data_IF_518103995554
#
_entry.id   IF_518103995554
#
_cell.length_a   1.000
_cell.length_b   1.000
_cell.length_c   1.000
_cell.angle_alpha   90.00
_cell.angle_beta   90.00
_cell.angle_gamma   90.00
#
_symmetry.space_group_name_H-M   'P 1'
#
loop_
_entity.id
_entity.type
_entity.pdbx_description
1 polymer ?
#
# COMPACT_ATOMS: atom_id res chain seq x y z
N UNK A 1 15.95 23.77 -6.44
CA UNK A 1 15.50 25.10 -6.72
C UNK A 1 14.46 24.84 -6.76
N UNK A 2 13.69 25.80 -6.06
CA UNK A 2 11.82 25.38 -6.00
C UNK A 2 11.05 25.65 -6.92
N UNK A 3 10.33 24.58 -7.65
CA UNK A 3 9.29 24.51 -8.68
C UNK A 3 8.15 25.67 -8.10
N UNK A 4 8.12 26.58 -7.29
CA UNK A 4 7.23 27.47 -6.80
C UNK A 4 7.65 29.27 -6.24
N UNK A 5 7.95 29.52 -7.13
CA UNK A 5 8.44 30.95 -7.02
C UNK A 5 7.61 32.03 -7.44
N UNK A 6 6.46 31.48 -8.08
CA UNK A 6 5.76 32.21 -8.57
C UNK A 6 4.06 31.84 -8.88
N UNK A 7 3.26 32.41 -8.08
CA UNK A 7 1.80 32.05 -7.12
C UNK A 7 0.50 32.02 -8.04
N UNK A 8 0.48 33.03 -9.44
CA UNK A 8 -0.56 33.23 -10.22
C UNK A 8 0.01 32.19 -11.40
N UNK A 9 1.03 32.39 -12.25
CA UNK A 9 1.34 31.72 -13.04
C UNK A 9 1.60 30.05 -12.93
N UNK A 10 1.73 29.65 -11.76
CA UNK A 10 1.87 28.49 -11.18
C UNK A 10 0.21 27.91 -11.06
N UNK A 11 -0.74 28.46 -10.84
CA UNK A 11 -2.21 28.05 -10.80
C UNK A 11 -2.64 28.29 -11.93
N UNK A 12 -2.51 29.01 -12.93
CA UNK A 12 -3.37 28.53 -14.23
C UNK A 12 -2.43 27.46 -14.91
N UNK A 13 -1.01 27.28 -14.84
CA UNK A 13 -0.53 26.12 -15.63
C UNK A 13 -1.24 24.63 -14.83
N UNK A 14 -1.32 24.72 -13.41
CA UNK A 14 -1.69 23.57 -12.68
C UNK A 14 -3.54 23.37 -13.29
N UNK A 15 -3.90 23.93 -13.49
CA UNK A 15 -5.65 24.09 -14.12
C UNK A 15 -5.40 23.48 -15.75
N UNK A 16 -4.24 24.41 -16.32
CA UNK A 16 -4.41 23.65 -17.99
C UNK A 16 -3.93 22.13 -17.86
N UNK A 17 -2.66 22.18 -17.06
CA UNK A 17 -2.13 20.83 -16.81
C UNK A 17 -3.05 19.86 -16.77
N UNK A 18 -4.32 20.12 -15.90
CA UNK A 18 -5.01 18.91 -15.33
C UNK A 18 -6.52 18.64 -16.24
N UNK A 19 -6.38 19.38 -17.06
CA UNK A 19 -7.70 19.65 -18.20
C UNK A 19 -7.42 18.84 -19.19
N UNK A 20 -6.18 18.84 -19.63
CA UNK A 20 -5.07 17.84 -20.74
C UNK A 20 -5.16 16.83 -19.74
N UNK A 21 -5.08 16.33 -19.13
CA UNK A 21 -5.00 15.38 -18.50
C UNK A 21 -6.23 14.28 -18.55
N UNK A 22 -7.22 15.35 -18.57
CA UNK A 22 -8.55 14.83 -17.87
C UNK A 22 -9.29 14.49 -19.22
N UNK A 23 -8.82 15.37 -20.74
CA UNK A 23 -8.86 15.09 -21.72
C UNK A 23 -8.50 13.82 -22.64
N UNK A 24 -8.75 12.94 -22.88
CA UNK A 24 -8.30 11.93 -23.04
C UNK A 24 -7.61 11.97 -25.04
N UNK A 25 -8.27 13.03 -25.68
CA UNK A 25 -8.00 13.38 -27.13
C UNK A 25 -7.04 14.90 -27.50
N UNK A 26 -6.84 15.16 -26.12
CA UNK A 26 -5.20 16.40 -25.89
C UNK A 26 -4.74 15.94 -24.96
N UNK A 27 -4.44 14.59 -24.35
CA UNK A 27 -3.18 13.64 -23.73
C UNK A 27 -1.78 14.47 -24.37
N UNK A 28 -2.06 13.66 -25.76
CA UNK A 28 -0.58 14.11 -26.63
C UNK A 28 -0.14 15.23 -26.90
N UNK A 29 -0.60 16.64 -26.27
CA UNK A 29 -0.11 17.73 -25.75
C UNK A 29 0.56 17.79 -25.02
N UNK A 30 0.59 16.80 -24.02
CA UNK A 30 1.49 17.10 -23.06
C UNK A 30 2.93 16.24 -23.09
N UNK A 31 3.75 17.28 -22.73
CA UNK A 31 5.63 16.92 -22.97
C UNK A 31 5.61 15.93 -22.30
N UNK A 32 6.72 14.88 -22.61
CA UNK A 32 7.38 14.18 -21.49
C UNK A 32 8.09 14.81 -20.56
N UNK A 33 8.48 15.69 -20.30
CA UNK A 33 8.68 16.16 -19.44
C UNK A 33 7.88 17.27 -18.09
N UNK A 34 6.69 17.32 -18.86
CA UNK A 34 5.64 18.20 -18.13
C UNK A 34 4.75 16.88 -17.04
N UNK A 35 4.68 15.85 -17.74
CA UNK A 35 3.80 14.74 -16.95
C UNK A 35 3.75 14.90 -15.37
N UNK A 36 5.23 14.74 -15.13
CA UNK A 36 5.10 14.92 -13.44
C UNK A 36 4.47 15.82 -12.97
N UNK A 37 4.51 16.91 -13.23
CA UNK A 37 3.50 17.97 -12.78
C UNK A 37 2.07 17.78 -12.89
N UNK A 38 1.81 17.27 -14.96
CA UNK A 38 0.89 17.24 -14.93
C UNK A 38 -0.10 15.97 -14.09
N UNK A 39 0.51 15.14 -13.51
CA UNK A 39 0.41 14.09 -12.59
C UNK A 39 -0.46 14.43 -11.62
N UNK A 40 0.35 15.65 -10.90
CA UNK A 40 -0.15 16.20 -9.74
C UNK A 40 -1.21 16.99 -9.63
N UNK A 41 -1.03 17.85 -10.73
CA UNK A 41 -2.26 18.84 -11.00
C UNK A 41 -3.46 18.01 -11.23
N UNK A 42 -3.25 16.64 -12.30
CA UNK A 42 -4.63 16.06 -11.95
C UNK A 42 -5.13 15.50 -10.76
N UNK A 43 -4.09 14.91 -9.89
CA UNK A 43 -4.40 14.71 -8.55
C UNK A 43 -5.13 15.49 -7.56
N UNK A 44 -4.56 16.85 -7.84
CA UNK A 44 -5.04 18.34 -6.92
C UNK A 44 -6.31 18.33 -7.43
N UNK A 45 -6.64 18.40 -8.38
CA UNK A 45 -8.16 19.31 -8.75
C UNK A 45 -9.31 17.74 -8.71
N UNK A 46 -8.98 16.33 -9.00
CA UNK A 46 -9.81 15.28 -8.78
C UNK A 46 -9.76 14.94 -7.29
N UNK A 47 -9.24 15.62 -6.21
CA UNK A 47 -8.98 15.37 -4.93
C UNK A 47 -9.96 15.10 -4.45
N UNK A 48 -9.73 13.42 -3.85
CA UNK A 48 -10.73 12.43 -3.33
C UNK A 48 -12.34 11.92 -3.63
N UNK A 49 -12.25 12.22 -4.93
CA UNK A 49 -13.59 11.59 -5.99
C UNK A 49 -13.41 10.63 -5.99
N UNK A 50 -14.50 10.00 -5.89
CA UNK A 50 -14.52 8.55 -5.72
C UNK A 50 -15.67 8.47 -7.36
N UNK A 51 -15.36 7.35 -7.59
CA UNK A 51 -15.36 6.40 -9.16
C UNK A 51 -14.41 6.70 -10.27
N UNK A 52 -12.96 7.05 -9.71
CA UNK A 52 -12.13 7.67 -11.05
C UNK A 52 -10.83 6.69 -11.26
N UNK A 53 -10.91 5.43 -10.56
CA UNK A 53 -10.12 3.97 -10.45
C UNK A 53 -9.87 3.61 -11.86
N UNK A 54 -10.63 3.57 -12.79
CA UNK A 54 -10.52 3.04 -13.74
C UNK A 54 -9.62 4.56 -14.91
N UNK A 55 -9.97 5.97 -15.10
CA UNK A 55 -9.41 6.89 -15.38
C UNK A 55 -8.16 6.86 -14.63
N UNK A 56 -7.92 6.99 -13.14
CA UNK A 56 -6.73 6.70 -12.88
C UNK A 56 -5.58 5.46 -13.52
N UNK A 57 -6.01 4.69 -14.12
CA UNK A 57 -5.29 3.31 -14.52
C UNK A 57 -4.79 3.98 -15.86
N UNK A 58 -6.32 4.42 -16.60
CA UNK A 58 -5.44 4.70 -18.10
C UNK A 58 -4.57 5.61 -17.71
N UNK A 59 -4.73 7.11 -17.34
CA UNK A 59 -3.67 7.92 -17.49
C UNK A 59 -2.35 7.80 -16.26
N UNK A 60 -2.42 7.11 -15.71
CA UNK A 60 -0.97 6.23 -15.10
C UNK A 60 -0.10 5.58 -15.71
N UNK A 61 -1.07 4.67 -17.19
CA UNK A 61 -0.01 3.61 -17.62
C UNK A 61 0.50 4.72 -18.62
N UNK A 62 0.04 5.73 -19.37
CA UNK A 62 0.42 7.17 -20.11
C UNK A 62 1.78 7.36 -19.77
N UNK A 63 1.60 8.13 -18.21
CA UNK A 63 2.27 8.70 -17.51
C UNK A 63 3.89 7.74 -16.98
N UNK A 64 3.42 6.55 -17.05
CA UNK A 64 4.70 5.56 -16.49
C UNK A 64 5.39 5.45 -18.02
N UNK A 65 4.35 5.37 -19.02
CA UNK A 65 5.37 5.04 -20.40
C UNK A 65 6.50 6.41 -20.76
N UNK A 66 6.07 7.51 -20.02
CA UNK A 66 6.96 8.94 -20.41
C UNK A 66 7.91 9.40 -19.24
N UNK A 67 7.92 8.72 -18.20
CA UNK A 67 8.61 9.08 -16.70
C UNK A 67 9.64 7.89 -16.15
N UNK A 68 10.27 8.12 -16.06
CA UNK A 68 11.53 6.91 -15.63
C UNK A 68 10.87 6.59 -14.16
N UNK A 69 11.23 5.98 -13.55
CA UNK A 69 10.89 4.76 -12.16
C UNK A 69 11.42 6.06 -10.96
N UNK A 70 12.50 6.88 -11.07
CA UNK A 70 12.75 7.92 -10.21
C UNK A 70 12.04 9.05 -10.46
N UNK A 71 11.73 9.41 -11.43
CA UNK A 71 10.50 10.49 -11.72
C UNK A 71 9.31 10.25 -11.08
N UNK A 72 8.71 8.94 -11.25
CA UNK A 72 7.86 8.57 -10.31
C UNK A 72 7.45 8.33 -9.29
N UNK A 73 8.46 7.61 -8.40
CA UNK A 73 8.89 8.08 -7.36
C UNK A 73 8.94 9.32 -6.56
N UNK A 74 9.61 10.13 -7.20
CA UNK A 74 9.55 11.52 -7.00
C UNK A 74 8.73 12.49 -6.86
N UNK A 75 7.77 12.10 -7.98
CA UNK A 75 6.10 12.55 -8.31
C UNK A 75 5.50 12.45 -6.96
N UNK A 76 5.38 11.26 -6.72
CA UNK A 76 4.64 10.34 -5.48
C UNK A 76 4.92 11.07 -4.02
N UNK A 77 6.08 11.49 -3.75
CA UNK A 77 6.70 12.14 -2.63
C UNK A 77 6.31 13.11 -2.54
N UNK A 78 6.60 14.29 -3.84
CA UNK A 78 6.15 15.61 -3.94
C UNK A 78 4.37 15.87 -3.67
N UNK A 79 3.56 15.19 -4.07
CA UNK A 79 2.40 14.74 -4.18
C UNK A 79 1.78 14.42 -2.77
N UNK A 80 2.59 13.60 -2.21
CA UNK A 80 2.44 13.31 -0.56
C UNK A 80 2.84 14.66 0.64
N UNK A 81 3.72 15.60 0.12
CA UNK A 81 4.23 16.83 0.88
C UNK A 81 2.71 17.61 0.80
N UNK A 82 2.16 17.84 -0.48
CA UNK A 82 0.97 18.98 -0.55
C UNK A 82 -0.15 18.20 0.12
N UNK A 83 -0.14 16.82 -0.08
CA UNK A 83 -1.93 16.00 0.64
C UNK A 83 -1.41 15.97 2.28
N UNK A 84 -0.09 16.37 2.93
CA UNK A 84 0.47 16.38 4.17
C UNK A 84 0.04 17.70 4.77
N UNK A 85 0.39 19.01 3.59
CA UNK A 85 -0.47 20.26 3.79
C UNK A 85 -1.56 20.77 3.99
N UNK A 86 -2.15 19.65 3.24
CA UNK A 86 -3.64 19.97 3.27
C UNK A 86 -4.29 19.01 4.32
N UNK A 87 -3.61 18.58 5.01
CA UNK A 87 -4.18 17.52 6.40
C UNK A 87 -4.68 16.27 5.76
N UNK A 88 -4.35 15.68 5.23
CA UNK A 88 -4.59 14.57 4.16
C UNK A 88 -5.83 14.38 3.51
N UNK A 89 -6.80 15.45 3.13
CA UNK A 89 -7.30 15.97 1.59
C UNK A 89 -6.31 15.99 0.71
N UNK A 90 -6.88 14.93 -0.37
CA UNK A 90 -6.16 14.44 -1.67
C UNK A 90 -5.95 12.95 -1.55
N UNK A 91 -6.00 12.18 -0.30
CA UNK A 91 -5.15 11.22 -0.19
C UNK A 91 -5.40 10.27 -1.54
N UNK A 92 -6.50 10.26 -2.06
CA UNK A 92 -6.99 9.83 -2.78
C UNK A 92 -6.06 9.69 -4.32
N UNK A 93 -5.60 10.81 -4.91
CA UNK A 93 -4.34 11.36 -5.94
C UNK A 93 -3.37 10.28 -6.17
N UNK A 94 -2.98 9.36 -4.86
CA UNK A 94 -2.08 8.26 -4.90
C UNK A 94 -2.41 7.22 -5.17
N UNK A 95 -4.06 6.93 -5.52
CA UNK A 95 -4.49 5.59 -6.12
C UNK A 95 -3.59 5.61 -7.26
N UNK A 96 -3.43 6.20 -8.28
CA UNK A 96 -3.37 5.35 -9.34
C UNK A 96 -1.54 5.13 -9.39
N UNK A 97 -0.52 5.47 -8.50
CA UNK A 97 0.57 4.71 -8.33
C UNK A 97 0.59 4.15 -7.17
N UNK A 98 -0.17 3.58 -6.09
CA UNK A 98 -0.15 2.27 -5.27
C UNK A 98 -1.23 0.88 -6.57
N UNK A 99 -1.84 1.31 -7.25
CA UNK A 99 -2.50 0.51 -8.28
C UNK A 99 -1.91 -0.14 -9.61
N UNK A 100 -1.28 1.10 -10.84
CA UNK A 100 -0.52 0.81 -11.48
C UNK A 100 0.42 0.98 -11.63
N UNK A 101 1.49 1.29 -11.18
CA UNK A 101 2.80 1.83 -11.41
C UNK A 101 3.67 0.02 -11.88
N UNK A 102 4.32 -0.16 -12.83
CA UNK A 102 5.18 -0.85 -12.96
C UNK A 102 6.04 -1.75 -11.92
N UNK A 103 6.99 -0.74 -10.84
CA UNK A 103 7.76 -0.72 -10.12
C UNK A 103 6.94 -1.10 -8.32
N UNK A 104 7.23 -2.51 -7.81
CA UNK A 104 5.82 -2.83 -7.06
C UNK A 104 6.50 -1.84 -5.69
N UNK A 105 7.99 -1.81 -5.54
CA UNK A 105 8.35 -0.64 -4.36
C UNK A 105 7.65 0.69 -4.19
N UNK A 106 7.47 1.31 -5.58
CA UNK A 106 6.37 2.41 -5.77
C UNK A 106 5.11 2.19 -5.44
N UNK A 107 4.93 1.14 -5.71
CA UNK A 107 3.54 0.50 -5.13
C UNK A 107 3.30 0.46 -3.94
N UNK A 108 3.95 0.12 -3.16
CA UNK A 108 3.88 -0.35 -1.74
C UNK A 108 4.14 0.85 -1.00
N UNK A 109 5.63 2.22 -1.79
CA UNK A 109 5.35 3.64 -0.75
C UNK A 109 3.95 4.19 -1.11
N UNK A 110 3.93 4.10 -1.94
CA UNK A 110 2.25 4.62 -2.57
C UNK A 110 1.28 4.44 -1.59
N UNK A 111 0.82 3.02 -1.56
CA UNK A 111 0.26 2.75 -0.36
C UNK A 111 0.79 2.91 1.03
N UNK A 112 1.53 2.62 1.40
CA UNK A 112 1.86 3.36 2.97
C UNK A 112 1.60 5.01 2.86
N UNK A 113 1.81 5.80 1.98
CA UNK A 113 1.52 6.80 1.75
C UNK A 113 -0.29 7.20 2.40
N UNK A 114 -0.64 6.41 1.52
CA UNK A 114 -2.34 6.42 1.76
C UNK A 114 -2.49 6.00 3.01
N UNK A 115 -2.19 4.72 3.38
CA UNK A 115 -2.52 4.03 4.93
C UNK A 115 -2.55 5.02 6.19
N UNK A 116 -1.30 5.99 5.90
CA UNK A 116 -0.68 7.13 6.66
C UNK A 116 -1.12 8.42 6.72
N UNK A 117 -1.71 8.88 5.52
CA UNK A 117 -1.85 10.28 5.30
C UNK A 117 -3.07 10.57 5.13
N UNK A 118 -4.13 9.69 4.80
CA UNK A 118 -5.58 9.75 4.66
C UNK A 118 -6.44 10.10 5.87
N UNK A 119 -7.25 11.48 5.49
CA UNK A 119 -7.92 12.51 6.51
C UNK A 119 -9.27 11.89 7.46
N UNK A 120 -9.03 11.10 8.55
CA UNK A 120 -10.29 10.45 9.36
C UNK A 120 -11.43 10.70 9.23
N UNK A 121 -12.58 10.25 8.90
CA UNK A 121 -14.02 9.97 9.22
C UNK A 121 -14.43 9.99 10.30
N UNK A 122 -15.75 10.80 10.54
CA UNK A 122 -16.78 10.26 11.42
C UNK A 122 -17.01 8.89 11.67
N UNK A 123 -17.60 8.34 10.35
CA UNK A 123 -17.77 6.99 9.97
C UNK A 123 -16.33 5.70 9.63
N UNK A 124 -15.20 6.45 9.90
CA UNK A 124 -14.10 5.85 9.46
C UNK A 124 -12.84 6.25 9.37
N UNK A 125 -11.94 5.84 10.82
CA UNK A 125 -11.27 6.09 11.89
C UNK A 125 -10.19 6.25 10.76
N UNK A 126 -9.67 5.07 9.92
CA UNK A 126 -8.81 5.19 8.74
C UNK A 126 -8.92 4.66 7.35
N UNK A 127 -9.44 6.02 7.31
CA UNK A 127 -10.15 5.75 5.34
C UNK A 127 -9.16 5.10 4.45
N UNK A 128 -7.84 5.23 4.54
CA UNK A 128 -6.62 4.96 3.20
C UNK A 128 -6.74 3.73 3.19
N UNK A 129 -6.89 2.89 4.71
CA UNK A 129 -6.81 1.33 4.80
C UNK A 129 -7.97 1.03 4.79
N UNK A 130 -9.13 1.54 5.29
CA UNK A 130 -10.53 1.14 4.55
C UNK A 130 -10.61 0.83 2.88
N UNK A 131 -10.04 1.82 2.03
CA UNK A 131 -10.38 2.24 0.74
C UNK A 131 -9.36 0.78 0.27
N UNK A 132 -7.91 1.29 0.69
CA UNK A 132 -6.63 0.23 -0.55
C UNK A 132 -7.62 -1.31 0.38
N UNK A 133 -8.25 -1.60 1.27
CA UNK A 133 -8.96 -2.81 1.44
C UNK A 133 -9.85 -3.75 0.79
N UNK A 134 -10.88 -2.23 0.40
CA UNK A 134 -11.77 -2.21 -0.62
C UNK A 134 -11.21 -3.11 -1.97
N UNK A 135 -10.46 -2.16 -2.53
CA UNK A 135 -9.47 -1.90 -3.78
C UNK A 135 -8.89 -3.72 -3.75
N UNK A 136 -7.87 -4.09 -2.90
CA UNK A 136 -8.00 -5.01 -3.11
C UNK A 136 -8.45 -6.55 -3.28
N UNK A 137 -9.91 -6.24 -2.84
CA UNK A 137 -10.65 -6.74 -2.70
C UNK A 137 -11.48 -6.92 -3.89
N UNK A 138 -11.83 -5.77 -4.54
CA UNK A 138 -12.49 -5.67 -5.86
C UNK A 138 -11.99 -6.69 -7.03
N UNK A 139 -12.34 -6.65 -8.27
CA UNK A 139 -11.87 -7.45 -9.28
C UNK A 139 -11.12 -6.35 -9.92
N UNK A 140 -10.07 -6.66 -10.13
CA UNK A 140 -8.85 -6.06 -10.76
C UNK A 140 -9.61 -5.33 -12.09
N UNK A 141 -8.84 -4.11 -12.23
CA UNK A 141 -9.28 -3.21 -13.73
C UNK A 141 -8.34 -3.11 -14.70
N UNK A 142 -8.99 -3.12 -16.28
CA UNK A 142 -8.21 -3.31 -16.96
C UNK A 142 -6.80 -2.63 -16.88
N UNK A 143 -5.80 -3.15 -16.59
CA UNK A 143 -4.44 -2.46 -16.72
C UNK A 143 -4.04 -1.80 -15.28
N UNK A 144 -4.52 -2.50 -14.43
CA UNK A 144 -3.96 -2.47 -12.92
C UNK A 144 -3.15 -3.65 -12.87
N UNK A 145 -1.66 -3.01 -12.20
CA UNK A 145 -0.76 -4.09 -11.64
C UNK A 145 -1.38 -4.79 -10.27
N UNK A 146 -0.82 -5.90 -9.53
CA UNK A 146 -0.91 -6.30 -8.48
C UNK A 146 -1.11 -5.84 -7.12
N UNK A 147 -2.05 -5.96 -6.52
CA UNK A 147 -2.34 -5.33 -5.35
C UNK A 147 -1.22 -5.93 -4.42
N UNK A 148 -0.38 -6.84 -4.19
CA UNK A 148 0.38 -7.52 -3.45
C UNK A 148 1.03 -6.92 -2.87
N UNK A 149 1.83 -5.63 -3.33
CA UNK A 149 2.37 -4.30 -2.59
C UNK A 149 1.46 -4.02 -1.80
N UNK A 150 0.15 -3.92 -1.57
CA UNK A 150 -1.02 -2.51 -1.00
C UNK A 150 -1.23 -3.70 0.74
N UNK A 151 -1.52 -4.99 0.28
CA UNK A 151 -1.32 -6.05 1.50
C UNK A 151 -0.02 -6.47 2.33
N UNK A 152 1.08 -6.30 1.40
CA UNK A 152 2.31 -6.50 2.02
C UNK A 152 2.59 -4.99 2.96
N UNK A 153 2.49 -4.08 2.69
CA UNK A 153 2.14 -2.77 3.04
C UNK A 153 1.45 -2.52 4.07
N UNK A 154 0.30 -3.25 4.30
CA UNK A 154 -0.78 -3.43 5.40
C UNK A 154 -0.35 -4.21 6.19
N UNK A 155 0.12 -5.37 6.05
CA UNK A 155 0.57 -6.36 7.22
C UNK A 155 2.12 -5.54 7.90
N UNK A 156 2.83 -4.81 6.94
CA UNK A 156 3.94 -4.61 7.89
C UNK A 156 4.25 -3.16 8.49
N UNK A 157 2.88 -2.48 8.05
CA UNK A 157 2.03 -1.57 9.39
C UNK A 157 2.40 -2.26 11.14
N UNK A 158 2.37 -3.36 11.47
CA UNK A 158 2.28 -3.85 12.54
C UNK A 158 1.64 -3.35 13.62
N UNK A 159 0.38 -2.90 13.25
CA UNK A 159 -0.29 -2.21 14.25
C UNK A 159 -1.59 -2.77 14.23
N UNK A 160 -2.02 -3.41 15.53
CA UNK A 160 -3.12 -4.04 15.76
C UNK A 160 -4.56 -3.68 15.57
N UNK A 161 -4.04 -2.41 15.55
CA UNK A 161 -5.77 -1.58 14.94
C UNK A 161 -6.27 -2.06 13.89
N UNK A 162 -5.39 -2.51 12.75
CA UNK A 162 -5.83 -2.67 11.37
C UNK A 162 -6.29 -3.90 11.62
N UNK A 163 -5.84 -4.84 12.27
CA UNK A 163 -6.86 -6.24 12.12
C UNK A 163 -7.74 -6.46 11.55
N UNK A 164 -9.14 -5.73 11.93
CA UNK A 164 -10.30 -5.59 11.58
C UNK A 164 -10.13 -5.85 9.43
N UNK A 165 -9.14 -5.04 9.20
CA UNK A 165 -9.31 -4.74 7.86
C UNK A 165 -8.67 -5.83 6.96
N UNK A 166 -8.02 -6.94 7.64
CA UNK A 166 -6.71 -7.98 6.75
C UNK A 166 -7.88 -8.83 7.35
N UNK A 167 -8.80 -9.20 8.43
CA UNK A 167 -9.65 -10.18 8.37
C UNK A 167 -10.78 -9.55 7.93
N UNK A 168 -11.16 -8.67 7.18
CA UNK A 168 -12.37 -8.70 5.80
C UNK A 168 -11.47 -9.01 4.56
N UNK A 169 -10.39 -8.82 4.74
CA UNK A 169 -9.03 -8.80 2.97
C UNK A 169 -9.74 -10.56 3.21
N UNK A 170 -9.30 -11.46 3.91
CA UNK A 170 -9.43 -12.65 4.27
C UNK A 170 -10.73 -13.03 4.00
N UNK A 171 -11.61 -12.52 4.27
CA UNK A 171 -12.95 -13.28 4.33
C UNK A 171 -13.67 -12.64 2.77
N UNK A 172 -13.72 -11.36 2.69
CA UNK A 172 -13.73 -11.11 1.00
C UNK A 172 -13.05 -12.14 -0.47
N UNK A 173 -12.14 -12.23 -0.20
CA UNK A 173 -11.34 -13.17 -0.78
C UNK A 173 -11.99 -14.38 -1.16
N UNK A 174 -11.70 -14.65 -2.32
CA UNK A 174 -11.38 -16.87 -2.94
C UNK A 174 -9.84 -16.71 -2.49
N UNK A 175 -9.90 -18.36 -1.77
CA UNK A 175 -8.93 -18.93 -1.39
C UNK A 175 -7.76 -18.54 -2.77
N UNK A 176 -7.96 -18.91 -3.53
CA UNK A 176 -6.93 -18.62 -5.15
C UNK A 176 -6.59 -17.09 -5.21
N UNK A 177 -7.54 -16.13 -5.34
CA UNK A 177 -6.81 -14.97 -4.72
C UNK A 177 -5.89 -14.48 -3.72
N UNK A 178 -6.21 -15.07 -2.90
CA UNK A 178 -5.58 -14.46 -1.63
C UNK A 178 -3.92 -15.46 -1.56
N UNK A 179 -4.01 -16.33 -2.08
CA UNK A 179 -2.64 -17.19 -2.21
C UNK A 179 -1.81 -16.59 -3.49
N UNK A 180 -2.48 -15.99 -4.78
CA UNK A 180 -2.01 -15.15 -5.76
C UNK A 180 -1.29 -13.81 -4.79
N UNK A 181 -1.98 -12.98 -3.99
CA UNK A 181 -1.85 -11.93 -3.02
C UNK A 181 -0.33 -12.47 -2.51
N UNK A 182 -0.77 -13.26 -1.51
CA UNK A 182 0.41 -14.08 -0.69
C UNK A 182 1.59 -14.14 -1.17
N UNK A 183 1.76 -14.85 -2.39
CA UNK A 183 2.96 -14.76 -3.59
C UNK A 183 3.23 -13.92 -3.92
N UNK A 184 3.30 -12.29 -4.01
CA UNK A 184 3.65 -11.32 -4.23
C UNK A 184 3.83 -9.98 -3.28
N UNK A 185 3.84 -11.05 -1.81
CA UNK A 185 3.92 -10.39 -0.57
C UNK A 185 5.33 -10.50 0.21
N UNK A 186 6.05 -9.51 0.22
CA UNK A 186 7.54 -8.74 1.04
C UNK A 186 7.53 -8.39 2.15
N UNK A 187 6.26 -8.89 2.91
CA UNK A 187 6.25 -8.00 4.42
C UNK A 187 7.44 -8.47 5.19
N UNK A 188 7.66 -7.62 6.46
CA UNK A 188 8.26 -7.78 7.63
C UNK A 188 7.43 -8.59 8.44
N UNK A 189 8.25 -9.33 9.34
CA UNK A 189 7.52 -10.06 10.42
C UNK A 189 6.67 -8.76 11.08
N UNK A 190 5.65 -8.99 11.35
CA UNK A 190 5.16 -7.85 12.78
C UNK A 190 3.86 -8.82 13.29
N UNK A 191 3.46 -8.56 14.59
CA UNK A 191 2.60 -9.42 15.41
C UNK A 191 1.22 -9.31 14.79
N UNK A 192 0.74 -8.36 14.01
CA UNK A 192 -0.23 -8.20 13.20
C UNK A 192 -0.43 -9.19 11.79
N UNK A 193 0.71 -8.83 11.07
CA UNK A 193 1.07 -10.13 9.69
C UNK A 193 1.30 -11.68 10.20
N UNK A 194 1.99 -11.94 10.85
CA UNK A 194 2.46 -12.84 11.27
C UNK A 194 0.38 -13.37 12.24
N UNK A 195 0.04 -13.13 12.90
CA UNK A 195 -1.16 -13.26 13.52
C UNK A 195 -2.58 -13.55 12.53
N UNK A 196 -2.61 -12.54 11.47
CA UNK A 196 -3.25 -13.01 10.30
C UNK A 196 -3.24 -14.13 9.77
N UNK A 197 -1.74 -14.26 9.43
CA UNK A 197 -1.37 -15.36 8.51
C UNK A 197 -1.83 -16.42 9.16
N UNK A 198 -1.75 -16.78 10.82
CA UNK A 198 -2.43 -17.85 11.27
C UNK A 198 -3.87 -18.01 11.60
N UNK A 199 -4.57 -17.19 11.31
CA UNK A 199 -5.53 -17.25 11.35
C UNK A 199 -6.37 -17.56 10.13
N UNK A 200 -6.06 -16.82 9.47
CA UNK A 200 -6.34 -17.46 8.02
C UNK A 200 -5.58 -19.00 7.38
N UNK A 201 -4.85 -19.57 8.12
CA UNK A 201 -4.62 -20.97 8.24
C UNK A 201 -5.17 -21.95 8.55
N UNK A 202 -5.70 -21.05 10.07
CA UNK A 202 -6.81 -21.54 11.27
C UNK A 202 -8.16 -22.05 10.14
N UNK A 203 -8.46 -20.86 9.36
CA UNK A 203 -9.95 -21.02 8.76
C UNK A 203 -9.52 -21.86 6.92
N UNK A 204 -8.20 -21.91 6.34
CA UNK A 204 -8.61 -21.99 5.02
C UNK A 204 -7.00 -22.62 5.10
N UNK A 205 -7.23 -23.82 5.93
CA UNK A 205 -5.40 -24.86 5.28
C UNK A 205 -5.34 -25.26 4.27
N UNK A 206 -5.94 -25.78 3.14
CA UNK A 206 -5.83 -25.09 2.07
C UNK A 206 -4.76 -24.04 1.09
N UNK A 207 -4.41 -23.15 2.23
CA UNK A 207 -3.75 -22.22 1.77
C UNK A 207 -2.42 -22.08 2.07
N UNK A 208 -2.09 -23.49 3.16
CA UNK A 208 -0.89 -24.03 4.21
C UNK A 208 0.57 -23.55 3.16
N UNK A 209 0.47 -23.28 2.15
CA UNK A 209 1.74 -23.51 1.32
C UNK A 209 2.01 -22.23 1.04
N UNK A 210 1.36 -21.38 0.36
CA UNK A 210 1.20 -19.64 0.08
C UNK A 210 1.73 -19.18 1.56
N UNK A 211 1.18 -19.41 2.59
CA UNK A 211 1.24 -19.05 4.14
C UNK A 211 2.70 -19.33 4.69
N UNK A 212 3.08 -20.97 4.66
CA UNK A 212 4.11 -21.05 4.55
C UNK A 212 5.62 -20.84 4.43
N UNK A 213 5.24 -20.26 2.90
CA UNK A 213 6.40 -19.44 1.94
C UNK A 213 6.33 -17.92 2.16
N UNK A 214 5.29 -17.45 2.85
CA UNK A 214 5.22 -15.63 3.20
C UNK A 214 5.92 -15.95 4.33
N UNK A 215 5.84 -16.58 5.89
CA UNK A 215 6.50 -17.08 6.47
C UNK A 215 7.62 -17.10 6.71
N UNK A 216 8.02 -18.27 5.77
CA UNK A 216 9.58 -18.20 5.84
C UNK A 216 10.43 -17.27 5.11
N UNK A 217 10.08 -16.50 4.32
CA UNK A 217 10.76 -15.21 4.01
C UNK A 217 10.12 -13.99 4.35
N UNK A 218 9.71 -13.87 5.56
CA UNK A 218 9.34 -12.83 6.66
C UNK A 218 11.17 -11.93 7.77
N UNK A 219 11.57 -13.61 8.14
CA UNK A 219 13.03 -12.87 9.17
C UNK A 219 13.84 -12.82 8.47
N UNK A 220 14.10 -13.20 7.11
CA UNK A 220 15.63 -12.15 6.37
C UNK A 220 15.54 -10.74 6.20
N UNK A 221 14.23 -10.19 6.69
CA UNK A 221 13.41 -9.06 6.10
C UNK A 221 13.79 -7.68 7.60
N UNK A 222 13.68 -8.74 8.52
CA UNK A 222 13.59 -7.94 10.14
C UNK A 222 14.70 -8.46 10.94
N UNK A 223 15.57 -7.81 12.06
CA UNK A 223 15.71 -8.81 12.90
C UNK A 223 14.85 -9.07 14.22
N UNK A 224 13.91 -8.82 14.18
CA UNK A 224 13.07 -9.03 15.05
C UNK A 224 11.55 -9.07 14.85
N UNK A 225 10.43 -9.48 15.58
CA UNK A 225 9.11 -9.11 15.18
C UNK A 225 8.67 -7.98 16.13
N UNK A 226 8.13 -7.47 15.25
CA UNK A 226 7.64 -6.28 15.70
C UNK A 226 5.84 -5.73 16.01
N UNK A 227 5.60 -5.38 17.16
CA UNK A 227 4.23 -4.91 17.51
C UNK A 227 4.06 -3.47 17.95
N UNK A 228 3.51 -2.71 17.11
CA UNK A 228 3.60 -1.01 17.63
C UNK A 228 2.36 -0.66 17.20
N UNK A 229 2.05 0.96 17.69
CA UNK A 229 1.48 1.84 17.64
C UNK A 229 1.99 2.90 16.27
N UNK A 230 1.47 2.84 15.68
CA UNK A 230 1.47 3.93 14.62
C UNK A 230 0.62 5.23 14.27
N UNK A 231 1.25 6.54 14.49
CA UNK A 231 0.58 7.29 14.31
C UNK A 231 0.13 7.78 12.77
N UNK A 232 -0.80 7.81 13.02
CA UNK A 232 -1.86 7.73 11.95
C UNK A 232 -3.38 8.25 12.18
N UNK A 233 -3.74 9.61 11.85
CA UNK A 233 -2.53 10.03 10.42
C UNK A 233 -1.52 10.54 10.84
N UNK A 234 -0.33 10.76 9.58
CA UNK A 234 0.32 11.33 10.18
C UNK A 234 1.11 12.45 10.70
N UNK A 235 0.49 13.22 9.64
CA UNK A 235 -0.02 15.12 9.92
C UNK A 235 -0.30 15.24 10.85
N UNK A 236 -1.12 14.80 11.85
CA UNK A 236 -1.44 15.00 13.21
C UNK A 236 -0.21 14.81 14.39
N UNK A 237 0.59 14.28 13.81
CA UNK A 237 1.78 14.41 15.28
C UNK A 237 3.03 14.97 14.66
N UNK A 238 3.85 16.09 15.32
CA UNK A 238 4.57 16.60 15.52
C UNK A 238 6.25 15.62 15.19
N UNK A 239 6.05 14.72 16.18
CA UNK A 239 6.82 13.75 16.02
C UNK A 239 6.21 12.33 15.85
N UNK A 240 6.18 11.95 14.42
CA UNK A 240 5.42 10.84 13.83
C UNK A 240 6.33 9.61 13.79
N UNK A 241 6.86 9.31 14.80
CA UNK A 241 7.91 8.06 15.21
C UNK A 241 6.73 6.93 15.60
N UNK A 242 7.07 6.11 15.12
CA UNK A 242 6.19 4.61 15.73
C UNK A 242 6.85 4.55 16.91
N UNK A 243 6.08 4.08 17.58
CA UNK A 243 5.19 3.37 19.39
C UNK A 243 5.90 2.23 19.20
N UNK A 244 7.11 1.42 20.06
CA UNK A 244 7.42 0.26 20.09
C UNK A 244 6.15 -0.20 21.18
N UNK A 245 5.27 -1.13 21.06
CA UNK A 245 4.56 -1.84 22.27
C UNK A 245 5.37 -2.77 22.62
N UNK A 246 6.13 -3.71 22.09
CA UNK A 246 6.48 -4.71 21.87
C UNK A 246 7.43 -5.34 21.31
N UNK A 247 8.81 -6.13 21.25
CA UNK A 247 9.02 -6.64 20.37
C UNK A 247 9.70 -8.08 20.63
N UNK A 248 9.75 -9.01 19.98
CA UNK A 248 10.55 -10.49 19.85
C UNK A 248 11.12 -10.82 18.97
N UNK A 249 12.63 -11.53 19.63
CA UNK A 249 13.36 -12.14 18.81
C UNK A 249 12.87 -12.89 17.94
N UNK A 250 13.37 -13.02 16.44
CA UNK A 250 12.82 -14.38 15.47
C UNK A 250 12.74 -15.75 16.06
N UNK A 251 13.41 -16.31 17.04
CA UNK A 251 13.37 -17.85 17.78
C UNK A 251 12.62 -18.10 19.05
N UNK A 252 12.16 -16.61 19.81
CA UNK A 252 11.35 -16.28 20.69
C UNK A 252 9.59 -16.08 19.88
N UNK A 253 9.50 -15.71 18.92
CA UNK A 253 8.13 -15.39 18.63
C UNK A 253 7.97 -16.77 17.58
N UNK A 254 8.67 -17.32 17.30
CA UNK A 254 8.62 -18.80 16.59
C UNK A 254 7.93 -19.84 17.56
N UNK A 255 8.51 -19.72 18.71
CA UNK A 255 8.10 -20.61 19.90
C UNK A 255 6.50 -20.45 20.06
N UNK A 256 6.23 -18.90 19.56
CA UNK A 256 4.20 -18.58 20.04
C UNK A 256 3.64 -19.15 18.57
N UNK A 257 4.27 -19.34 17.58
CA UNK A 257 3.90 -20.06 16.32
C UNK A 257 3.52 -21.47 16.15
N UNK A 258 4.35 -22.29 17.16
CA UNK A 258 4.76 -23.49 17.06
C UNK A 258 3.24 -24.30 16.96
N UNK A 259 2.51 -24.04 17.92
CA UNK A 259 1.14 -25.17 18.09
C UNK A 259 0.27 -24.68 17.08
N UNK A 260 0.22 -23.42 16.40
CA UNK A 260 -0.67 -23.38 15.03
C UNK A 260 -0.17 -23.30 14.05
N UNK A 261 0.85 -23.57 13.37
CA UNK A 261 1.53 -24.31 12.33
C UNK A 261 1.54 -25.82 12.72
N UNK A 262 2.04 -26.33 13.70
CA UNK A 262 2.34 -27.94 13.58
C UNK A 262 0.81 -28.70 13.63
N UNK A 263 -0.22 -27.83 13.90
CA UNK A 263 -1.46 -28.42 13.25
C UNK A 263 -2.07 -28.49 12.21
N UNK A 264 -1.57 -27.60 11.08
CA UNK A 264 -1.84 -27.07 9.87
C UNK A 264 -0.78 -27.31 8.72
N UNK A 265 0.59 -27.39 8.82
CA UNK A 265 1.84 -27.41 7.85
C UNK A 265 2.06 -29.08 7.79
N UNK A 266 2.37 -29.23 6.88
CA UNK A 266 3.02 -30.47 6.36
C UNK A 266 4.57 -30.42 6.61
N UNK A 267 5.10 -31.79 6.62
CA UNK A 267 5.99 -31.60 7.03
C UNK A 267 7.65 -30.74 6.32
N UNK A 268 7.55 -30.66 5.18
CA UNK A 268 8.46 -29.70 4.47
C UNK A 268 8.08 -28.57 4.50
N UNK A 269 6.69 -27.70 4.47
CA UNK A 269 6.32 -26.73 5.46
C UNK A 269 7.28 -25.97 6.23
N UNK A 270 6.79 -27.00 7.58
CA UNK A 270 6.82 -27.01 8.47
C UNK A 270 8.55 -26.75 8.89
N UNK A 271 9.25 -27.20 7.72
CA UNK A 271 10.67 -27.00 8.08
C UNK A 271 11.28 -26.33 7.59
N UNK A 272 10.57 -26.06 6.43
CA UNK A 272 10.83 -24.58 5.71
C UNK A 272 11.00 -23.46 6.75
N UNK A 273 9.02 -23.43 7.30
CA UNK A 273 9.50 -22.23 8.60
C UNK A 273 10.48 -22.39 9.30
N UNK A 274 10.92 -23.37 10.17
CA UNK A 274 11.58 -24.26 11.36
C UNK A 274 12.67 -23.14 11.15
N UNK A 275 13.53 -23.37 9.78
CA UNK A 275 14.78 -23.03 9.59
C UNK A 275 14.75 -21.46 9.51
N UNK A 276 13.75 -20.90 8.68
CA UNK A 276 13.47 -19.33 8.48
C UNK A 276 14.12 -18.63 10.14
N UNK A 277 13.35 -19.12 10.76
CA UNK A 277 12.69 -19.03 12.14
C UNK A 277 13.42 -19.34 13.47
N UNK A 278 14.68 -19.81 13.08
CA UNK A 278 15.68 -20.46 13.57
C UNK A 278 16.44 -19.49 14.80
#
# INVERSE_FOLDING_TARGET
MGLFQDQTSSLSEIKRLAALVMDPSRRDEIGPDQWPLAMIAYGLVTCNEMGREEEGVAIYNIFQSCCAPDARRKCALQLATFIRQRKGDGWRALLPFAMTDEAPDIRRQASFLIYTLASPKPEERFPGIAGLADIICANPLPGQASMAPALDALMSLGDMRFAPYLASISKKLSSERLADLLAGTEAIPTDLGCGWLLDVLDERPELSSAIAAVLAGMPSRAGEVLDVVVPIPSWQFTNSAVQPLHSWSIPEYRLRMRERLSRRLGPEEQEAVDRAWS
#
